data_IF_970723096933
#
_entry.id   IF_970723096933
#
_cell.length_a   1.000
_cell.length_b   1.000
_cell.length_c   1.000
_cell.angle_alpha   90.00
_cell.angle_beta   90.00
_cell.angle_gamma   90.00
#
_symmetry.space_group_name_H-M   'P 1'
#
loop_
_entity.id
_entity.type
_entity.pdbx_description
1 polymer ?
#
# COMPACT_ATOMS: atom_id res chain seq x y z
N UNK A 1 35.41 -14.67 1.91
CA UNK A 1 34.21 -15.80 1.63
C UNK A 1 33.22 -14.68 1.49
N UNK A 2 33.08 -14.86 0.04
CA UNK A 2 31.97 -14.04 -0.89
C UNK A 2 30.85 -14.97 -1.58
N UNK A 3 30.04 -15.42 -0.25
CA UNK A 3 29.21 -16.86 -0.84
C UNK A 3 27.81 -16.63 -0.61
N UNK A 4 27.01 -15.72 0.42
CA UNK A 4 26.02 -15.93 0.58
C UNK A 4 25.10 -14.90 0.12
N UNK A 5 25.35 -14.17 -0.53
CA UNK A 5 23.87 -13.16 -1.08
C UNK A 5 22.36 -14.00 -2.07
N UNK A 6 21.50 -13.32 -1.35
CA UNK A 6 20.30 -14.16 -1.82
C UNK A 6 20.02 -13.99 -2.96
N UNK A 7 20.07 -15.66 -4.23
CA UNK A 7 19.62 -15.36 -5.56
C UNK A 7 18.03 -14.75 -5.69
N UNK A 8 18.12 -13.62 -6.52
CA UNK A 8 16.68 -12.62 -6.53
C UNK A 8 15.93 -13.88 -7.74
N UNK A 9 15.24 -14.25 -7.22
CA UNK A 9 14.33 -14.68 -8.04
C UNK A 9 13.22 -14.15 -8.31
N UNK A 10 12.73 -14.23 -9.72
CA UNK A 10 11.89 -13.63 -10.01
C UNK A 10 9.98 -14.37 -9.75
N UNK A 11 9.30 -13.47 -8.94
CA UNK A 11 7.79 -13.58 -8.91
C UNK A 11 7.83 -14.47 -10.15
N UNK A 12 6.94 -15.51 -9.55
CA UNK A 12 5.67 -15.84 -10.69
C UNK A 12 4.69 -15.35 -11.33
N UNK A 13 4.70 -15.76 -12.38
CA UNK A 13 3.51 -14.23 -13.31
C UNK A 13 2.40 -15.09 -12.64
N UNK A 14 1.60 -14.43 -12.03
CA UNK A 14 -0.05 -14.64 -12.21
C UNK A 14 -0.55 -13.09 -12.96
N UNK A 15 -1.69 -13.78 -13.62
CA UNK A 15 -2.26 -12.67 -14.38
C UNK A 15 -3.07 -11.90 -13.34
N UNK A 16 -2.99 -10.18 -13.09
CA UNK A 16 -3.86 -9.33 -12.37
C UNK A 16 -5.64 -9.67 -12.31
N UNK A 17 -6.12 -10.00 -11.37
CA UNK A 17 -7.32 -10.14 -11.10
C UNK A 17 -8.35 -8.78 -10.82
N UNK A 18 -8.15 -8.97 -9.71
CA UNK A 18 -9.09 -8.39 -9.11
C UNK A 18 -8.80 -7.43 -7.85
N UNK A 19 -8.33 -5.88 -7.67
CA UNK A 19 -7.76 -5.89 -6.41
C UNK A 19 -9.02 -5.11 -5.59
N UNK A 20 -8.82 -5.95 -4.26
CA UNK A 20 -9.39 -5.42 -3.22
C UNK A 20 -8.44 -4.06 -2.38
N UNK A 21 -9.17 -2.56 -2.14
CA UNK A 21 -8.36 -1.42 -1.79
C UNK A 21 -9.32 -1.10 0.09
N UNK A 22 -8.42 -2.18 0.66
CA UNK A 22 -9.09 -1.77 1.80
C UNK A 22 -7.57 -0.74 2.49
N UNK A 23 -8.45 0.30 3.76
CA UNK A 23 -7.89 1.00 4.68
C UNK A 23 -7.81 0.31 6.06
N UNK A 24 -6.68 0.52 6.86
CA UNK A 24 -6.55 -0.01 8.17
C UNK A 24 -5.71 1.25 8.67
N UNK A 25 -6.03 1.46 10.62
CA UNK A 25 -5.56 2.59 11.38
C UNK A 25 -4.36 1.97 11.52
N UNK A 26 -3.49 2.04 12.64
CA UNK A 26 -2.06 2.06 12.91
C UNK A 26 -1.67 3.11 14.06
N UNK A 27 -1.80 2.93 15.42
CA UNK A 27 -1.26 3.10 16.35
C UNK A 27 0.17 3.06 16.47
N UNK A 28 0.49 3.99 15.84
CA UNK A 28 2.71 3.67 16.93
C UNK A 28 2.58 4.96 17.58
N UNK A 29 3.77 4.38 18.45
CA UNK A 29 4.38 5.24 19.38
C UNK A 29 4.81 6.48 18.89
N UNK A 30 4.84 7.30 17.67
CA UNK A 30 4.67 8.04 16.55
C UNK A 30 3.19 9.04 16.48
N UNK A 31 2.40 8.05 16.94
CA UNK A 31 1.18 8.63 16.60
C UNK A 31 0.31 7.51 15.97
N UNK A 32 -1.19 7.82 15.24
CA UNK A 32 -1.97 7.29 14.48
C UNK A 32 -1.72 8.27 12.95
N UNK A 33 -1.21 6.57 12.35
CA UNK A 33 -1.24 6.10 10.87
C UNK A 33 -2.25 5.96 10.16
N UNK A 34 -2.19 5.87 8.94
CA UNK A 34 -3.08 5.19 8.49
C UNK A 34 -2.36 4.08 7.04
N UNK A 35 -2.91 3.11 6.97
CA UNK A 35 -2.60 2.05 6.19
C UNK A 35 -2.94 1.72 4.60
N UNK A 36 -3.06 2.29 3.68
CA UNK A 36 -3.78 2.11 2.64
C UNK A 36 -3.14 0.86 1.77
N UNK A 37 -4.06 -0.38 1.72
CA UNK A 37 -3.98 -1.99 1.56
C UNK A 37 -3.93 -2.20 -0.10
N UNK A 38 -2.99 -2.22 -0.79
CA UNK A 38 -4.11 -2.51 -1.91
C UNK A 38 -3.77 -4.42 -2.52
N UNK A 39 -4.50 -5.17 -2.53
CA UNK A 39 -4.24 -6.93 -2.38
C UNK A 39 -4.71 -7.37 -3.88
N UNK A 40 -3.96 -7.74 -4.59
CA UNK A 40 -4.72 -8.85 -5.77
C UNK A 40 -5.22 -10.08 -4.79
N UNK A 41 -6.48 -10.48 -5.16
CA UNK A 41 -6.51 -11.55 -4.21
C UNK A 41 -6.64 -13.18 -5.33
N UNK A 42 -6.46 -12.74 -6.39
CA UNK A 42 -5.81 -13.93 -6.90
C UNK A 42 -4.54 -14.09 -7.20
N UNK A 43 -3.45 -13.74 -6.92
CA UNK A 43 -1.76 -13.52 -6.73
C UNK A 43 -1.67 -13.36 -4.59
N UNK A 44 -0.28 -12.98 -4.84
CA UNK A 44 0.10 -13.26 -3.20
C UNK A 44 1.18 -11.71 -3.30
N UNK A 45 0.34 -10.70 -4.36
CA UNK A 45 0.87 -9.45 -4.17
C UNK A 45 0.05 -8.43 -3.30
N UNK A 46 0.69 -7.65 -2.61
CA UNK A 46 0.15 -6.63 -2.16
C UNK A 46 1.22 -5.14 -2.13
N UNK A 47 0.63 -4.04 -1.76
CA UNK A 47 1.08 -3.13 -2.33
C UNK A 47 0.23 -1.92 -1.02
N UNK A 48 1.79 -1.64 -0.41
CA UNK A 48 0.63 -0.60 0.89
C UNK A 48 1.64 0.41 1.17
N UNK A 49 0.94 1.82 1.77
CA UNK A 49 0.99 3.05 1.78
C UNK A 49 0.79 3.57 2.56
N UNK A 50 1.48 3.98 3.80
CA UNK A 50 1.46 4.35 4.75
C UNK A 50 1.67 5.80 5.03
N UNK A 51 0.48 6.63 5.44
CA UNK A 51 0.37 8.55 5.48
C UNK A 51 0.13 8.86 6.39
N UNK A 52 0.25 9.50 7.55
CA UNK A 52 0.37 10.68 8.66
C UNK A 52 -1.11 11.01 8.63
N UNK A 53 -1.94 11.16 7.58
CA UNK A 53 -3.75 11.53 7.46
C UNK A 53 -3.90 11.11 5.95
N UNK A 54 -4.94 10.30 6.67
CA UNK A 54 -6.02 10.06 5.70
C UNK A 54 -6.98 11.11 5.14
N UNK A 55 -6.53 12.47 4.06
CA UNK A 55 -7.70 12.97 3.64
C UNK A 55 -8.25 12.71 2.78
N UNK A 56 -9.43 12.59 3.19
CA UNK A 56 -10.72 12.06 1.82
C UNK A 56 -10.92 13.13 1.22
N UNK A 57 -11.61 13.53 -0.10
CA UNK A 57 -11.11 14.61 -0.97
C UNK A 57 -13.05 14.27 -1.12
N UNK A 58 -13.56 15.10 -0.48
CA UNK A 58 -15.31 15.46 -0.44
C UNK A 58 -15.21 16.39 -1.54
N UNK A 59 -16.14 15.92 -2.43
CA UNK A 59 -16.59 16.78 -3.57
C UNK A 59 -17.46 17.88 -3.44
N UNK A 60 -16.65 19.09 -2.51
CA UNK A 60 -17.59 20.14 -1.78
C UNK A 60 -16.35 21.42 -1.36
N UNK A 61 -15.64 21.24 -2.26
CA UNK A 61 -14.70 22.74 -1.83
C UNK A 61 -13.62 22.64 -2.24
N UNK A 62 -13.59 22.90 -3.80
CA UNK A 62 -12.38 24.02 -4.68
C UNK A 62 -12.30 24.91 -4.31
N UNK A 63 -11.51 24.73 -3.02
CA UNK A 63 -11.03 26.17 -2.93
C UNK A 63 -9.13 26.61 -3.29
N UNK A 64 -8.91 26.83 -5.29
CA UNK A 64 -7.65 27.50 -4.88
C UNK A 64 -6.53 26.92 -4.85
N UNK A 65 -5.50 26.15 -5.41
CA UNK A 65 -3.91 26.53 -4.88
C UNK A 65 -3.26 26.76 -5.95
N UNK A 66 -3.29 28.30 -5.51
CA UNK A 66 -2.31 28.72 -6.85
C UNK A 66 -0.97 28.20 -6.70
#
# INVERSE_FOLDING_TARGET
>A
MEGDKPKRQRFKRHPIGFFHIDIAEVQTVEGKLYLFVVIDRTSTFAVTHLVEKADRRTPGNSSSIS
#
